data_IF_760110450661
#
_entry.id   IF_760110450661
#
_cell.length_a   1.000
_cell.length_b   1.000
_cell.length_c   1.000
_cell.angle_alpha   90.00
_cell.angle_beta   90.00
_cell.angle_gamma   90.00
#
_symmetry.space_group_name_H-M   'P 1'
#
loop_
_entity.id
_entity.type
_entity.pdbx_description
1 polymer ?
#
# COMPACT_ATOMS: atom_id res chain seq x y z
N UNK A 1 46.00 10.60 -4.16
CA UNK A 1 44.86 9.92 -3.88
C UNK A 1 43.80 11.03 -4.65
N UNK A 2 43.07 9.67 -6.05
CA UNK A 2 42.16 10.58 -7.16
C UNK A 2 41.08 10.91 -5.56
N UNK A 3 40.28 11.65 -6.07
CA UNK A 3 39.14 13.13 -5.57
C UNK A 3 38.04 11.88 -6.61
N UNK A 4 37.04 10.94 -5.96
CA UNK A 4 36.06 11.07 -6.32
C UNK A 4 34.81 11.81 -6.61
N UNK A 5 34.46 12.77 -7.51
CA UNK A 5 33.16 13.63 -7.28
C UNK A 5 32.26 12.22 -7.93
N UNK A 6 31.38 11.99 -7.15
CA UNK A 6 30.20 11.22 -7.05
C UNK A 6 28.87 12.32 -8.26
N UNK A 7 28.43 11.28 -9.28
CA UNK A 7 27.63 11.84 -10.21
C UNK A 7 26.35 12.33 -9.71
N UNK A 8 25.70 13.67 -10.23
CA UNK A 8 24.60 13.91 -9.48
C UNK A 8 23.19 12.62 -10.47
N UNK A 9 23.27 12.06 -9.10
CA UNK A 9 21.81 11.05 -9.49
C UNK A 9 20.39 12.03 -8.88
N UNK A 10 19.78 12.45 -9.83
CA UNK A 10 18.56 13.05 -10.22
C UNK A 10 17.74 11.84 -9.26
N UNK A 11 17.16 12.16 -8.10
CA UNK A 11 16.01 11.25 -7.50
C UNK A 11 16.42 10.57 -6.35
N UNK A 12 17.78 10.38 -6.23
CA UNK A 12 17.86 9.83 -4.84
C UNK A 12 17.65 10.28 -3.43
N UNK A 13 16.37 10.06 -3.19
CA UNK A 13 15.91 10.42 -2.29
C UNK A 13 16.50 9.59 -0.91
N UNK A 14 17.56 9.60 -0.28
CA UNK A 14 17.51 8.56 0.93
C UNK A 14 16.76 9.59 1.66
N UNK A 15 15.49 9.02 1.74
CA UNK A 15 14.02 8.79 2.79
C UNK A 15 14.54 7.44 3.11
N UNK A 16 14.67 7.76 4.30
CA UNK A 16 14.13 6.25 5.55
C UNK A 16 12.71 5.71 4.91
N UNK A 17 13.10 4.93 5.07
CA UNK A 17 11.54 3.90 4.54
C UNK A 17 10.43 4.15 5.70
N UNK A 18 10.02 5.43 4.68
CA UNK A 18 8.45 5.92 5.87
C UNK A 18 7.64 4.95 5.64
N UNK A 19 7.36 4.57 6.72
CA UNK A 19 6.58 3.51 6.27
C UNK A 19 5.08 4.07 5.49
N UNK A 20 5.15 3.42 4.55
CA UNK A 20 3.58 4.37 3.79
C UNK A 20 2.04 4.00 4.88
N UNK A 21 1.40 4.89 4.47
CA UNK A 21 0.09 4.67 5.14
C UNK A 21 -0.76 3.69 5.46
N UNK A 22 -0.42 3.03 3.87
CA UNK A 22 -0.92 1.84 4.07
C UNK A 22 -0.32 0.65 4.99
N UNK A 23 1.00 0.91 4.77
CA UNK A 23 1.57 -0.14 5.75
C UNK A 23 1.54 0.07 7.56
N UNK A 24 0.96 1.14 7.94
CA UNK A 24 1.18 1.46 9.72
C UNK A 24 -0.43 0.55 9.35
N UNK A 25 -1.39 1.71 8.74
CA UNK A 25 -2.63 0.44 8.45
C UNK A 25 -2.85 -0.99 8.97
N UNK A 26 -1.99 -1.69 8.47
CA UNK A 26 -1.93 -3.10 7.80
C UNK A 26 -1.41 -3.63 9.43
N UNK A 27 -0.10 -2.57 9.88
CA UNK A 27 0.52 -3.01 10.99
C UNK A 27 -0.64 -3.38 12.40
N UNK A 28 -1.21 -1.91 12.65
CA UNK A 28 -2.73 -1.49 13.50
C UNK A 28 -3.21 -2.79 13.52
N UNK A 29 -4.45 -3.33 12.47
CA UNK A 29 -4.65 -4.77 12.18
C UNK A 29 -3.98 -5.87 12.76
N UNK A 30 -2.77 -6.16 12.31
CA UNK A 30 -2.08 -7.33 12.66
C UNK A 30 -1.70 -7.22 14.34
N UNK A 31 -1.43 -5.96 14.82
CA UNK A 31 -1.18 -6.07 16.03
C UNK A 31 -2.67 -6.60 16.97
N UNK A 32 -3.79 -5.79 16.73
CA UNK A 32 -5.00 -6.11 17.24
C UNK A 32 -5.09 -8.39 17.51
N UNK A 33 -5.02 -7.96 16.18
CA UNK A 33 -4.91 -9.80 15.88
C UNK A 33 -4.24 -10.42 17.15
N UNK A 34 -2.58 -10.29 17.32
CA UNK A 34 -1.27 -10.76 17.83
C UNK A 34 -0.97 -10.27 18.22
N UNK A 35 -0.70 -10.33 19.53
CA UNK A 35 1.13 -9.46 20.29
C UNK A 35 2.18 -9.94 20.05
N UNK A 36 2.13 -10.22 19.32
CA UNK A 36 3.75 -11.12 18.38
C UNK A 36 4.18 -10.73 17.48
N UNK A 37 4.88 -9.83 17.98
CA UNK A 37 5.40 -8.45 16.95
C UNK A 37 6.71 -9.37 15.90
N UNK A 38 6.88 -10.16 16.36
CA UNK A 38 8.22 -10.95 15.18
C UNK A 38 6.66 -11.29 14.24
N UNK A 39 5.78 -11.85 14.33
CA UNK A 39 5.06 -12.55 13.10
C UNK A 39 4.44 -11.25 12.39
N UNK A 40 3.85 -10.24 12.80
CA UNK A 40 3.68 -9.02 12.30
C UNK A 40 4.74 -8.38 11.56
N UNK A 41 5.96 -8.82 12.28
CA UNK A 41 6.95 -8.27 10.83
C UNK A 41 7.63 -9.07 10.08
N UNK A 42 7.35 -10.35 9.99
CA UNK A 42 7.47 -10.93 9.06
C UNK A 42 6.06 -10.93 8.02
N UNK A 43 5.14 -10.73 8.54
CA UNK A 43 3.87 -10.72 7.58
C UNK A 43 3.78 -9.34 6.61
N UNK A 44 4.36 -7.76 7.67
CA UNK A 44 4.75 -6.99 6.32
C UNK A 44 5.98 -7.21 5.38
N UNK A 45 6.99 -7.53 6.10
CA UNK A 45 7.91 -8.38 4.90
C UNK A 45 7.55 -8.98 3.69
N UNK A 46 6.65 -10.08 3.88
CA UNK A 46 5.93 -10.57 2.55
C UNK A 46 5.28 -9.82 1.87
N UNK A 47 4.41 -8.77 2.74
CA UNK A 47 3.61 -7.92 1.90
C UNK A 47 4.05 -7.17 1.18
N UNK A 48 5.69 -6.06 1.42
CA UNK A 48 5.76 -5.31 0.60
C UNK A 48 6.05 -4.79 -0.27
N UNK A 49 6.06 -5.70 -1.68
CA UNK A 49 5.47 -6.00 -2.78
C UNK A 49 4.26 -5.53 -3.22
N UNK A 50 3.06 -5.80 -2.54
CA UNK A 50 1.94 -6.03 -2.94
C UNK A 50 0.86 -4.37 -2.15
N UNK A 51 1.91 -4.02 -0.58
CA UNK A 51 1.64 -2.61 -0.25
C UNK A 51 1.96 -2.00 -1.37
N UNK A 52 3.49 -1.72 -1.78
CA UNK A 52 3.88 -0.94 -3.12
C UNK A 52 3.18 -0.75 -4.16
N UNK A 53 2.23 -1.86 -4.32
CA UNK A 53 1.17 -2.13 -5.77
C UNK A 53 0.07 -1.02 -5.27
N UNK A 54 -0.22 -1.01 -4.44
CA UNK A 54 -1.33 -0.52 -3.30
C UNK A 54 -1.43 1.38 -3.38
N UNK A 55 0.02 1.36 -2.92
CA UNK A 55 0.50 2.74 -3.14
C UNK A 55 0.30 3.56 -4.30
N UNK A 56 0.51 2.93 -5.25
CA UNK A 56 0.71 3.11 -6.65
C UNK A 56 -0.97 4.72 -6.58
N UNK A 57 -0.39 5.86 -6.50
CA UNK A 57 -1.32 6.78 -6.86
C UNK A 57 -1.62 7.11 -8.03
N UNK A 58 -2.86 6.67 -8.26
CA UNK A 58 -3.53 6.73 -9.72
C UNK A 58 -3.83 8.60 -9.65
N UNK A 59 -3.41 9.44 -9.39
CA UNK A 59 -3.83 10.75 -9.87
C UNK A 59 -4.27 11.05 -11.25
N UNK A 60 -5.81 11.89 -11.67
CA UNK A 60 -6.24 11.82 -12.52
C UNK A 60 -6.37 13.58 -12.48
N UNK A 61 -5.96 14.29 -12.58
CA UNK A 61 -5.40 16.14 -12.80
C UNK A 61 -6.76 16.02 -14.26
N UNK A 62 -7.97 16.73 -13.73
CA UNK A 62 -8.53 17.25 -15.04
C UNK A 62 -8.82 18.90 -14.30
N UNK A 63 -8.76 19.76 -15.22
CA UNK A 63 -9.01 20.94 -14.99
C UNK A 63 -10.07 21.37 -15.76
N UNK A 64 -11.22 21.69 -14.57
CA UNK A 64 -12.47 22.11 -14.73
C UNK A 64 -12.95 24.24 -15.75
N UNK A 65 -12.76 23.73 -16.86
CA UNK A 65 -13.03 24.96 -17.75
C UNK A 65 -15.09 25.67 -17.64
N UNK A 66 -14.97 26.61 -18.35
CA UNK A 66 -16.64 26.56 -18.14
C UNK A 66 -17.08 25.99 -19.06
N UNK A 67 -16.53 25.65 -20.41
CA UNK A 67 -17.14 24.70 -21.11
C UNK A 67 -17.40 22.97 -20.63
N UNK A 68 -16.33 22.60 -19.97
CA UNK A 68 -16.69 21.43 -19.30
C UNK A 68 -17.06 20.90 -18.27
N UNK A 69 -17.43 21.69 -17.32
CA UNK A 69 -17.72 22.49 -15.58
C UNK A 69 -19.22 21.54 -15.39
N UNK A 70 -20.39 21.56 -16.39
CA UNK A 70 -21.33 20.62 -16.53
C UNK A 70 -21.03 19.70 -16.49
N UNK A 71 -20.49 18.83 -17.24
CA UNK A 71 -20.22 17.33 -17.59
C UNK A 71 -19.01 16.87 -16.36
N UNK A 72 -18.09 17.34 -15.82
CA UNK A 72 -17.61 16.46 -15.23
C UNK A 72 -18.23 17.05 -13.77
N UNK A 73 -19.44 17.68 -13.17
CA UNK A 73 -20.01 17.75 -12.21
C UNK A 73 -20.95 16.71 -12.29
N UNK A 74 -21.43 15.80 -14.03
CA UNK A 74 -22.70 15.08 -13.85
C UNK A 74 -21.50 14.05 -13.73
N UNK A 75 -20.33 13.89 -14.06
CA UNK A 75 -19.62 12.40 -13.74
C UNK A 75 -18.94 12.25 -12.63
N UNK A 76 -18.64 13.61 -11.54
CA UNK A 76 -18.20 12.79 -10.20
C UNK A 76 -18.70 11.66 -9.30
N UNK A 77 -20.32 12.03 -9.58
CA UNK A 77 -20.61 11.18 -8.63
C UNK A 77 -20.36 9.27 -8.64
N UNK A 78 -20.45 9.58 -10.08
CA UNK A 78 -19.97 7.73 -11.04
C UNK A 78 -18.29 7.54 -10.63
N UNK A 79 -17.86 8.75 -10.35
CA UNK A 79 -16.24 8.69 -10.41
C UNK A 79 -15.91 7.86 -8.56
N UNK A 80 -16.90 8.68 -7.81
CA UNK A 80 -16.84 8.53 -6.35
C UNK A 80 -17.75 7.41 -5.92
N UNK A 81 -18.79 6.70 -7.03
CA UNK A 81 -19.45 5.08 -6.56
C UNK A 81 -18.40 4.41 -7.27
N UNK A 82 -17.40 4.69 -7.95
CA UNK A 82 -16.52 3.49 -8.69
C UNK A 82 -15.39 3.59 -7.58
N UNK A 83 -14.82 4.62 -6.87
CA UNK A 83 -13.85 4.69 -5.78
C UNK A 83 -14.41 3.79 -5.13
N UNK A 84 -15.48 4.14 -4.12
CA UNK A 84 -16.37 3.16 -3.05
C UNK A 84 -15.92 1.53 -3.52
N UNK A 85 -16.26 1.28 -4.54
CA UNK A 85 -16.53 -0.18 -4.74
C UNK A 85 -15.00 -0.68 -4.86
N UNK A 86 -13.95 -0.04 -5.47
CA UNK A 86 -12.50 -0.09 -5.58
C UNK A 86 -12.01 -0.33 -4.29
N UNK A 87 -12.44 0.75 -3.05
CA UNK A 87 -12.19 0.75 -1.85
C UNK A 87 -12.21 -1.08 -1.59
N UNK A 88 -13.78 -1.19 -1.55
CA UNK A 88 -14.29 -2.69 -0.83
C UNK A 88 -13.41 -3.56 -1.74
N UNK A 89 -13.22 -4.03 -2.34
CA UNK A 89 -12.82 -5.20 -3.52
C UNK A 89 -11.13 -4.86 -3.08
N UNK A 90 -10.46 -3.60 -2.63
CA UNK A 90 -8.67 -4.17 -2.38
C UNK A 90 -9.11 -4.22 -1.29
N UNK A 91 -10.15 -3.82 0.42
CA UNK A 91 -9.89 -3.81 1.65
C UNK A 91 -10.52 -5.96 1.55
N UNK A 92 -11.27 -6.18 0.88
CA UNK A 92 -11.43 -7.61 0.76
C UNK A 92 -9.72 -8.70 0.45
N UNK A 93 -9.26 -7.73 -0.59
CA UNK A 93 -8.54 -8.67 -1.08
C UNK A 93 -7.39 -8.41 0.00
N UNK A 94 -6.93 -7.44 0.88
CA UNK A 94 -6.11 -7.28 1.33
C UNK A 94 -5.88 -8.01 2.89
N UNK A 95 -7.32 -8.21 2.97
CA UNK A 95 -7.94 -8.71 4.19
C UNK A 95 -7.61 -10.57 4.39
N UNK A 96 -7.63 -10.97 2.78
CA UNK A 96 -7.52 -12.51 2.60
C UNK A 96 -6.19 -12.61 2.23
N UNK A 97 -5.34 -11.72 1.90
CA UNK A 97 -3.81 -11.92 1.74
C UNK A 97 -2.83 -11.89 2.89
N UNK A 98 -3.60 -11.33 3.84
CA UNK A 98 -3.20 -10.62 5.29
C UNK A 98 -3.62 -12.32 6.41
N UNK A 99 -4.55 -12.70 6.29
CA UNK A 99 -5.12 -14.38 6.56
C UNK A 99 -4.30 -15.28 6.18
N UNK A 100 -4.06 -15.42 4.37
CA UNK A 100 -3.58 -16.20 4.21
C UNK A 100 -2.05 -16.40 4.84
N UNK A 101 -1.18 -14.94 5.27
CA UNK A 101 0.40 -14.80 5.29
C UNK A 101 0.23 -15.77 7.11
N UNK A 102 -0.71 -15.42 7.40
CA UNK A 102 -0.86 -15.94 9.04
C UNK A 102 -1.15 -17.13 9.25
N UNK A 103 -2.00 -17.63 8.29
CA UNK A 103 -1.82 -18.92 7.79
C UNK A 103 -0.43 -20.01 7.24
N UNK A 104 -0.11 -19.22 6.74
CA UNK A 104 1.73 -19.85 6.55
C UNK A 104 2.52 -19.52 7.41
N UNK A 105 2.46 -18.60 8.26
CA UNK A 105 3.63 -18.68 9.23
C UNK A 105 2.76 -19.40 10.46
N UNK A 106 2.37 -19.82 10.59
CA UNK A 106 1.54 -21.00 11.61
C UNK A 106 2.02 -22.41 11.11
N UNK A 107 1.49 -22.67 9.44
CA UNK A 107 2.03 -24.00 9.30
C UNK A 107 3.96 -23.99 9.14
N UNK A 108 4.48 -23.12 8.62
CA UNK A 108 5.92 -22.98 8.78
C UNK A 108 6.58 -23.23 10.64
N UNK A 109 5.89 -22.63 11.52
CA UNK A 109 6.28 -22.87 12.38
C UNK A 109 5.98 -24.51 13.10
N UNK A 110 4.81 -25.22 12.49
CA UNK A 110 4.32 -26.21 13.12
C UNK A 110 5.44 -27.12 12.32
N UNK A 111 5.65 -26.91 11.37
CA UNK A 111 6.65 -27.97 10.31
C UNK A 111 7.77 -28.13 10.55
N UNK A 112 8.92 -27.01 11.51
CA UNK A 112 10.06 -26.99 11.35
C UNK A 112 10.61 -27.61 13.31
N UNK A 113 9.49 -28.81 13.44
CA UNK A 113 10.34 -29.55 14.04
C UNK A 113 10.40 -31.14 13.50
#
# INVERSE_FOLDING_TARGET
MPTLIPFPAEGGSTREPQSSPMTDMIREELNQLSSNDYMVNCILERMKPFIATLDCDLSLDMEITAENEAGVMQVIPSIQDLQSRFDGIISEIISERILHEIHLFHIERATKF
#
